data_IF_475025960099
#
_entry.id   IF_475025960099
#
_cell.length_a   1.000
_cell.length_b   1.000
_cell.length_c   1.000
_cell.angle_alpha   90.00
_cell.angle_beta   90.00
_cell.angle_gamma   90.00
#
_symmetry.space_group_name_H-M   'P 1'
#
loop_
_entity.id
_entity.type
_entity.pdbx_description
1 polymer ?
#
# COMPACT_ATOMS: atom_id res chain seq x y z
N UNK A 1 11.70 4.03 4.12
CA UNK A 1 11.39 3.32 2.95
C UNK A 1 9.80 3.96 2.96
N UNK A 2 8.92 4.01 2.04
CA UNK A 2 7.27 3.79 2.24
C UNK A 2 6.70 3.07 0.84
N UNK A 3 5.70 2.62 1.32
CA UNK A 3 4.88 1.90 0.34
C UNK A 3 3.73 2.40 -0.13
N UNK A 4 3.47 2.42 -1.69
CA UNK A 4 2.23 3.68 -2.44
C UNK A 4 1.82 2.26 -3.24
N UNK A 5 0.25 2.77 -3.44
CA UNK A 5 -0.55 1.89 -4.07
C UNK A 5 -1.50 3.06 -4.81
N UNK A 6 -2.43 2.53 -5.83
CA UNK A 6 -3.02 3.26 -6.44
C UNK A 6 -4.16 2.61 -5.87
N UNK A 7 -5.47 3.19 -4.80
CA UNK A 7 -6.93 2.74 -4.93
C UNK A 7 -7.41 2.20 -6.38
N UNK A 8 -7.74 1.13 -6.59
CA UNK A 8 -8.42 0.45 -7.66
C UNK A 8 -9.68 0.88 -7.28
N UNK A 9 -10.85 0.52 -6.02
CA UNK A 9 -11.94 0.79 -6.24
C UNK A 9 -11.98 0.82 -4.32
N UNK A 10 -13.28 1.74 -4.38
CA UNK A 10 -13.83 1.79 -2.75
C UNK A 10 -15.11 1.09 -2.96
N UNK A 11 -15.08 0.28 -1.56
CA UNK A 11 -16.54 -1.27 -1.56
C UNK A 11 -17.08 -0.78 0.21
N UNK A 12 -17.92 -1.09 0.25
CA UNK A 12 -18.63 -1.00 1.30
C UNK A 12 -19.97 -0.08 1.72
N UNK A 13 -19.98 1.03 2.45
CA UNK A 13 -21.19 1.56 2.66
C UNK A 13 -20.54 2.82 2.49
N UNK A 14 -22.11 3.87 2.04
CA UNK A 14 -21.83 5.73 2.33
C UNK A 14 -21.35 6.05 3.73
N UNK A 15 -21.59 5.21 4.87
CA UNK A 15 -21.16 5.28 5.71
C UNK A 15 -19.85 4.62 6.32
N UNK A 16 -19.36 3.75 5.89
CA UNK A 16 -17.97 2.95 6.06
C UNK A 16 -17.59 2.55 4.73
N UNK A 17 -17.01 3.60 3.87
CA UNK A 17 -16.42 2.64 2.79
C UNK A 17 -14.90 2.08 3.36
N UNK A 18 -14.63 1.32 2.15
CA UNK A 18 -13.07 0.95 2.38
C UNK A 18 -12.44 1.20 1.01
N UNK A 19 -11.30 1.55 1.26
CA UNK A 19 -10.37 1.99 -0.27
C UNK A 19 -9.64 0.43 -0.41
N UNK A 20 -9.96 0.15 -1.49
CA UNK A 20 -8.77 -0.91 -1.78
C UNK A 20 -7.31 -0.62 -2.50
N UNK A 21 -6.64 -1.19 -1.85
CA UNK A 21 -5.42 -1.02 -2.52
C UNK A 21 -4.69 -2.43 -2.84
N UNK A 22 -3.58 -2.23 -3.36
CA UNK A 22 -2.65 -3.49 -3.63
C UNK A 22 -2.00 -3.98 -2.91
N UNK A 23 -1.44 -3.75 -1.53
CA UNK A 23 -0.60 -4.21 -1.02
C UNK A 23 -1.60 -4.51 0.43
N UNK A 24 -0.99 -5.79 1.27
CA UNK A 24 -2.30 -6.26 2.42
C UNK A 24 -1.51 -6.92 2.84
N UNK A 25 -1.87 -7.61 3.97
CA UNK A 25 -0.77 -9.03 4.53
C UNK A 25 0.18 -9.35 4.00
N UNK A 26 0.62 -9.38 2.64
CA UNK A 26 1.66 -9.74 2.00
C UNK A 26 2.68 -8.82 2.26
N UNK A 27 2.42 -8.07 2.36
CA UNK A 27 3.78 -6.78 2.82
C UNK A 27 3.53 -5.99 4.29
N UNK A 28 2.41 -6.34 4.69
CA UNK A 28 2.03 -5.92 6.17
C UNK A 28 1.67 -6.91 7.45
N UNK A 29 2.71 -7.56 7.59
CA UNK A 29 2.14 -9.09 7.90
C UNK A 29 1.87 -8.46 9.46
N UNK A 30 2.19 -7.59 9.85
CA UNK A 30 2.11 -7.30 11.23
C UNK A 30 1.49 -6.46 11.42
N UNK A 31 0.96 -5.66 10.47
CA UNK A 31 0.06 -4.65 10.79
C UNK A 31 -1.67 -5.44 10.69
N UNK A 32 -1.22 -6.63 9.84
CA UNK A 32 -2.78 -7.21 9.51
C UNK A 32 -2.77 -8.45 10.46
N UNK A 33 -1.71 -8.96 11.10
CA UNK A 33 -1.98 -10.50 12.05
C UNK A 33 -1.76 -9.92 13.65
N UNK A 34 -0.64 -8.52 14.05
CA UNK A 34 -0.16 -8.11 15.09
C UNK A 34 -1.67 -7.21 15.75
N UNK A 35 -2.93 -7.76 15.25
CA UNK A 35 -3.81 -7.20 16.61
C UNK A 35 -4.08 -5.80 16.63
N UNK A 36 -3.45 -4.87 15.89
CA UNK A 36 -3.42 -3.55 16.41
C UNK A 36 -2.20 -3.17 16.40
N UNK A 37 -1.73 -3.67 17.48
CA UNK A 37 -0.52 -3.20 17.91
C UNK A 37 0.73 -1.83 17.20
N UNK A 38 0.46 -2.25 15.62
CA UNK A 38 1.73 -1.99 15.20
C UNK A 38 1.04 -0.57 13.79
N UNK A 39 0.48 -0.03 14.37
CA UNK A 39 -0.08 1.51 13.27
C UNK A 39 1.49 1.94 12.97
N UNK A 40 0.92 2.18 12.01
CA UNK A 40 1.97 3.05 10.91
C UNK A 40 1.14 3.88 10.40
N UNK A 41 1.86 5.21 9.77
CA UNK A 41 1.41 6.50 9.67
C UNK A 41 0.68 6.31 7.71
N UNK A 42 -0.35 6.99 7.38
CA UNK A 42 -0.62 6.79 6.51
C UNK A 42 -0.96 8.24 5.90
N UNK A 43 -0.84 8.51 4.42
CA UNK A 43 -0.82 9.12 3.79
C UNK A 43 -1.66 9.15 2.59
N UNK A 44 -2.12 10.11 2.03
CA UNK A 44 -3.06 10.01 0.83
C UNK A 44 -2.59 11.37 -0.34
N UNK A 45 -3.04 11.18 -1.46
CA UNK A 45 -2.53 12.09 -2.21
C UNK A 45 -3.54 12.26 -4.09
N UNK A 46 -3.76 12.95 -4.39
CA UNK A 46 -5.00 13.04 -5.36
C UNK A 46 -3.78 11.99 -6.70
N UNK A 47 -4.52 11.61 -7.58
CA UNK A 47 -4.24 10.73 -8.46
C UNK A 47 -2.92 11.42 -9.06
N UNK A 48 -2.39 13.20 -9.36
CA UNK A 48 -1.83 13.68 -9.67
C UNK A 48 -0.70 13.90 -9.00
N UNK A 49 -0.75 13.12 -7.51
CA UNK A 49 0.01 13.95 -6.45
C UNK A 49 0.01 14.66 -5.97
N UNK A 50 -0.79 15.31 -6.04
CA UNK A 50 -0.79 16.58 -4.94
C UNK A 50 -1.87 16.42 -3.51
N UNK A 51 -1.50 16.71 -2.63
CA UNK A 51 -1.93 16.99 -1.28
C UNK A 51 -3.49 16.91 -1.36
N UNK A 52 -3.89 16.35 -0.18
CA UNK A 52 -4.43 16.76 -0.04
C UNK A 52 -4.90 17.79 1.77
N UNK A 53 -3.72 18.55 1.84
CA UNK A 53 -3.95 19.65 2.65
C UNK A 53 -4.51 19.91 2.71
N UNK A 54 -5.54 19.96 4.12
CA UNK A 54 -6.74 21.03 4.77
C UNK A 54 -8.06 20.36 3.86
N UNK A 55 -8.22 19.52 3.30
CA UNK A 55 -8.85 19.06 3.01
C UNK A 55 -10.23 18.57 4.37
N UNK A 56 -11.48 18.10 4.26
CA UNK A 56 -12.58 17.56 5.21
C UNK A 56 -12.11 16.16 4.82
N UNK A 57 -12.23 15.32 6.33
CA UNK A 57 -11.86 13.79 6.20
C UNK A 57 -13.52 13.43 6.40
N UNK A 58 -13.02 12.00 6.74
CA UNK A 58 -14.42 11.27 6.76
C UNK A 58 -13.46 9.45 7.45
N UNK A 59 -14.26 8.86 7.85
CA UNK A 59 -13.96 7.92 8.82
C UNK A 59 -14.10 6.55 7.43
N UNK A 60 -12.96 6.28 7.08
CA UNK A 60 -12.88 4.69 6.32
C UNK A 60 -11.91 3.90 6.67
N UNK A 61 -11.94 3.27 5.79
CA UNK A 61 -10.86 1.62 6.03
C UNK A 61 -9.99 1.32 4.89
N UNK A 62 -8.84 0.87 4.89
CA UNK A 62 -8.37 0.31 4.18
C UNK A 62 -7.78 -0.67 3.99
N UNK A 63 -8.27 -1.29 2.83
CA UNK A 63 -8.21 -3.25 2.48
C UNK A 63 -7.20 -3.23 1.54
N UNK A 64 -6.36 -4.21 1.73
CA UNK A 64 -5.63 -4.80 0.78
C UNK A 64 -6.29 -6.16 -0.27
N UNK A 65 -5.72 -6.44 -0.93
CA UNK A 65 -6.35 -7.06 -2.07
C UNK A 65 -6.77 -8.79 -1.86
N UNK A 66 -6.15 -9.42 -0.99
CA UNK A 66 -6.17 -10.53 -0.70
C UNK A 66 -7.49 -11.31 -0.02
N UNK A 67 -7.31 -12.67 -0.21
CA UNK A 67 -8.90 -13.26 -0.06
C UNK A 67 -9.44 -13.97 0.96
N UNK A 68 -9.08 -12.97 2.26
CA UNK A 68 -9.66 -13.36 3.86
C UNK A 68 -10.26 -11.94 4.03
N UNK A 69 -11.23 -11.81 4.98
CA UNK A 69 -11.79 -10.98 5.58
C UNK A 69 -10.80 -9.82 6.62
N UNK A 70 -9.79 -10.56 7.02
CA UNK A 70 -8.97 -9.97 8.14
C UNK A 70 -7.81 -8.92 6.78
N UNK A 71 -8.12 -8.61 5.54
CA UNK A 71 -7.03 -7.86 4.93
C UNK A 71 -6.97 -6.62 4.99
N UNK A 72 -6.92 -5.58 5.98
CA UNK A 72 -6.92 -4.10 6.25
C UNK A 72 -5.84 -4.30 7.27
N UNK A 73 -4.86 -3.16 6.23
CA UNK A 73 -4.14 -2.21 5.98
C UNK A 73 -3.94 -1.47 7.48
N UNK A 74 -5.49 -1.13 7.58
CA UNK A 74 -5.96 0.05 8.82
C UNK A 74 -7.74 0.03 8.42
N UNK A 75 -7.94 0.41 9.60
CA UNK A 75 -9.68 0.06 9.80
C UNK A 75 -10.00 1.38 10.52
N UNK A 76 -11.19 2.09 9.93
CA UNK A 76 -11.86 2.97 10.78
C UNK A 76 -10.86 4.21 11.20
N UNK A 77 -10.01 4.97 10.54
CA UNK A 77 -9.27 5.83 10.04
C UNK A 77 -9.96 7.48 9.48
N UNK A 78 -9.22 8.24 9.95
CA UNK A 78 -9.61 9.50 9.71
C UNK A 78 -9.17 9.69 7.95
N UNK A 79 -9.38 9.77 6.79
CA UNK A 79 -8.99 9.97 6.09
C UNK A 79 -9.72 11.05 4.62
N UNK A 80 -9.11 11.61 4.04
CA UNK A 80 -9.98 12.81 3.25
C UNK A 80 -10.79 12.38 2.26
N UNK A 81 -12.19 13.28 2.57
CA UNK A 81 -14.02 13.00 2.34
C UNK A 81 -13.86 12.87 0.62
N UNK A 82 -12.70 12.97 -0.36
CA UNK A 82 -12.61 13.30 -1.36
C UNK A 82 -12.15 12.28 -2.06
N UNK A 83 -11.40 11.18 -1.19
CA UNK A 83 -10.38 10.22 -1.15
C UNK A 83 -11.31 9.44 -2.73
N UNK A 84 -10.46 8.84 -3.82
CA UNK A 84 -11.45 8.37 -5.33
C UNK A 84 -10.56 7.39 -5.92
N UNK A 85 -10.87 6.18 -6.55
CA UNK A 85 -10.06 5.66 -7.42
C UNK A 85 -9.02 6.38 -8.05
N UNK A 86 -8.05 5.68 -8.29
CA UNK A 86 -6.52 6.29 -8.99
C UNK A 86 -5.96 7.36 -7.95
N UNK A 87 -6.34 7.56 -6.94
CA UNK A 87 -5.61 8.68 -5.48
C UNK A 87 -4.62 7.46 -5.25
N UNK A 88 -3.59 7.94 -4.66
CA UNK A 88 -2.58 7.39 -4.05
C UNK A 88 -3.01 7.58 -2.61
N UNK A 89 -2.54 6.14 -2.11
CA UNK A 89 -2.15 6.29 -0.37
C UNK A 89 -1.09 5.08 -0.64
N UNK A 90 -0.11 5.72 0.86
CA UNK A 90 1.06 5.80 0.93
C UNK A 90 1.32 4.98 2.31
N UNK A 91 1.79 4.08 2.82
CA UNK A 91 1.92 3.88 3.96
C UNK A 91 3.54 4.17 4.38
N UNK A 92 4.01 4.33 5.53
CA UNK A 92 5.21 5.38 5.78
C UNK A 92 5.59 4.10 6.75
N UNK A 93 7.18 4.37 6.84
CA UNK A 93 7.68 3.58 7.69
C UNK A 93 7.52 2.14 7.45
N UNK A 94 7.94 2.17 6.11
CA UNK A 94 7.91 0.71 5.33
C UNK A 94 9.27 0.03 5.58
N UNK A 95 10.14 0.73 5.74
CA UNK A 95 11.35 0.27 5.07
C UNK A 95 12.13 -0.80 6.05
N UNK A 96 11.26 -1.33 6.74
CA UNK A 96 11.86 -2.27 7.97
C UNK A 96 10.67 -3.57 8.14
N UNK A 97 11.12 -4.94 7.44
CA UNK A 97 9.54 -5.81 8.22
C UNK A 97 8.47 -5.49 7.46
N UNK A 98 8.61 -5.15 5.83
CA UNK A 98 7.55 -5.15 4.97
C UNK A 98 8.39 -5.98 4.02
N UNK A 99 8.60 -6.00 2.69
CA UNK A 99 9.69 -6.60 1.76
C UNK A 99 9.91 -7.92 2.55
N UNK A 100 11.01 -8.05 3.59
CA UNK A 100 11.39 -8.71 3.62
C UNK A 100 10.48 -9.50 4.55
N UNK A 101 8.93 -9.55 4.88
CA UNK A 101 8.52 -10.79 5.49
C UNK A 101 7.32 -10.50 4.32
N UNK A 102 7.99 -10.43 2.80
CA UNK A 102 6.65 -10.88 1.76
C UNK A 102 6.27 -11.72 1.46
N UNK A 103 4.98 -12.24 1.38
CA UNK A 103 4.49 -13.87 0.78
C UNK A 103 4.00 -13.65 -0.21
N UNK A 104 3.94 -14.76 -1.37
CA UNK A 104 3.39 -14.84 -2.06
C UNK A 104 1.73 -15.46 -2.23
N UNK A 105 1.06 -14.33 -0.97
CA UNK A 105 -0.66 -15.09 -0.61
C UNK A 105 -1.23 -15.04 -1.75
N UNK A 106 -2.17 -15.72 -2.24
CA UNK A 106 -3.12 -15.35 -3.39
C UNK A 106 -2.20 -15.66 -4.82
N UNK A 107 -0.90 -15.67 -4.76
CA UNK A 107 -0.24 -15.73 -6.17
C UNK A 107 0.32 -14.62 -6.22
N UNK A 108 0.65 -13.33 -5.54
CA UNK A 108 0.78 -12.01 -5.66
C UNK A 108 2.24 -11.78 -6.00
N UNK A 109 2.09 -10.93 -7.10
CA UNK A 109 4.12 -10.56 -7.66
C UNK A 109 4.69 -9.99 -6.40
N UNK A 110 5.98 -10.02 -6.11
CA UNK A 110 6.52 -9.51 -5.07
C UNK A 110 6.88 -8.25 -5.91
N UNK A 111 6.71 -6.53 -5.40
CA UNK A 111 6.83 -5.37 -5.94
C UNK A 111 7.70 -5.36 -6.07
N UNK A 112 7.78 -4.34 -7.13
CA UNK A 112 9.39 -3.55 -7.28
C UNK A 112 10.09 -2.42 -6.32
N UNK A 113 11.34 -2.25 -6.23
CA UNK A 113 11.42 -1.49 -5.05
C UNK A 113 12.43 0.07 -5.87
N UNK A 114 12.18 1.13 -5.38
CA UNK A 114 12.90 2.12 -6.49
C UNK A 114 13.67 2.93 -4.80
N UNK A 115 15.04 2.70 -5.23
CA UNK A 115 15.76 4.09 -4.58
C UNK A 115 15.73 5.54 -4.98
N UNK A 116 15.72 6.35 -3.88
CA UNK A 116 15.99 7.86 -4.61
C UNK A 116 16.85 8.59 -3.66
N UNK A 117 17.47 8.96 -4.75
CA UNK A 117 18.62 10.37 -4.02
C UNK A 117 17.58 11.53 -4.02
N UNK A 118 17.87 12.34 -2.91
CA UNK A 118 17.42 13.50 -2.72
C UNK A 118 18.34 14.86 -3.03
N UNK A 119 18.43 16.15 -3.35
CA UNK A 119 19.11 16.89 -3.31
C UNK A 119 19.35 17.61 -2.02
N UNK A 120 20.00 18.34 -1.78
CA UNK A 120 19.48 19.45 -0.14
C UNK A 120 18.09 20.25 -0.21
N UNK A 121 17.99 20.42 -1.41
CA UNK A 121 16.95 21.46 -1.60
C UNK A 121 15.31 20.36 -0.93
N UNK A 122 15.73 19.47 -1.14
CA UNK A 122 14.25 18.25 -0.58
C UNK A 122 13.95 17.68 -1.97
N UNK A 123 14.46 18.00 -3.29
CA UNK A 123 14.23 17.50 -4.79
C UNK A 123 15.15 16.15 -4.93
N UNK A 124 14.05 15.24 -5.53
CA UNK A 124 14.18 14.65 -6.20
C UNK A 124 15.59 14.10 -7.03
N UNK A 125 16.47 13.96 -6.81
CA UNK A 125 17.81 14.01 -7.71
C UNK A 125 17.88 13.16 -8.98
N UNK A 126 17.55 11.20 -8.01
CA UNK A 126 17.71 10.49 -9.03
C UNK A 126 16.31 9.66 -8.09
N UNK A 127 16.26 8.89 -8.99
CA UNK A 127 15.01 7.17 -8.28
C UNK A 127 15.56 6.29 -9.64
N UNK A 128 16.33 5.07 -9.21
CA UNK A 128 16.50 4.45 -9.16
C UNK A 128 16.05 2.91 -8.97
N UNK A 129 15.86 2.18 -10.29
CA UNK A 129 15.24 0.59 -9.75
C UNK A 129 16.34 -0.44 -9.18
N UNK A 130 15.93 -1.17 -7.84
CA UNK A 130 16.79 -1.22 -7.16
C UNK A 130 16.34 -2.91 -7.09
N UNK A 131 15.24 -3.32 -7.30
CA UNK A 131 14.29 -4.29 -7.74
C UNK A 131 13.32 -4.73 -8.61
N UNK A 132 13.53 -5.25 -9.69
CA UNK A 132 12.21 -5.33 -10.62
C UNK A 132 11.06 -6.10 -10.02
N UNK A 133 10.22 -5.96 -10.99
CA UNK A 133 8.76 -6.54 -10.03
C UNK A 133 8.73 -7.38 -10.77
N UNK A 134 8.49 -8.64 -10.07
CA UNK A 134 8.50 -10.34 -10.28
C UNK A 134 7.52 -10.24 -11.11
N UNK A 135 8.18 -11.07 -12.21
CA UNK A 135 7.25 -11.39 -13.13
C UNK A 135 6.44 -12.67 -12.78
N UNK A 136 5.06 -13.07 -13.85
CA UNK A 136 4.03 -13.92 -13.55
C UNK A 136 5.06 -15.82 -13.97
N UNK A 137 5.98 -15.66 -14.51
CA UNK A 137 6.98 -16.49 -15.19
C UNK A 137 7.73 -16.92 -13.92
N UNK A 138 8.21 -16.18 -13.43
CA UNK A 138 9.27 -16.17 -12.04
C UNK A 138 8.32 -16.90 -11.28
N UNK A 139 7.21 -16.45 -10.76
CA UNK A 139 6.12 -16.71 -9.65
C UNK A 139 5.78 -18.01 -9.80
N UNK A 140 4.95 -18.35 -11.35
CA UNK A 140 5.46 -19.87 -11.37
C UNK A 140 6.10 -20.91 -11.07
N UNK A 141 7.25 -20.69 -11.22
CA UNK A 141 8.32 -21.30 -11.38
C UNK A 141 8.63 -21.54 -9.73
N UNK A 142 8.63 -20.54 -8.91
CA UNK A 142 8.35 -20.58 -7.43
C UNK A 142 7.50 -21.41 -7.02
N UNK A 143 6.32 -22.14 -7.44
CA UNK A 143 5.46 -23.02 -7.19
C UNK A 143 5.68 -24.32 -7.67
N UNK A 144 6.47 -24.58 -8.66
CA UNK A 144 6.82 -25.39 -9.59
C UNK A 144 7.16 -25.60 -10.67
N UNK A 145 7.92 -26.15 -11.59
CA UNK A 145 8.39 -26.01 -12.63
C UNK A 145 6.96 -26.45 -14.19
N UNK A 146 6.55 -26.09 -14.64
CA UNK A 146 5.86 -26.99 -15.92
C UNK A 146 7.08 -28.03 -16.74
#
# INVERSE_FOLDING_TARGET
>A
GVLGSRIEWLKGTEELPIAIVHFGADCCVRQVYGGGDHVRRLEAYRADGSSYAGAPTRTMSIGGPLCFQGDFVAREIALPAALQPQDIVVLKDAGANTLSMFSRHCSRLCPPVYGCRWNEDGGVREMVELKARESAEQLSQFWGSL
#
